data_IF_040250955308
#
_entry.id   IF_040250955308
#
_cell.length_a   1.000
_cell.length_b   1.000
_cell.length_c   1.000
_cell.angle_alpha   90.00
_cell.angle_beta   90.00
_cell.angle_gamma   90.00
#
_symmetry.space_group_name_H-M   'P 1'
#
loop_
_entity.id
_entity.type
_entity.pdbx_description
1 polymer ?
#
# COMPACT_ATOMS: atom_id res chain seq x y z
N UNK A 1 11.86 19.56 20.70
CA UNK A 1 12.54 17.90 21.21
C UNK A 1 11.40 17.00 19.90
N UNK A 2 11.29 17.55 18.82
CA UNK A 2 11.67 16.98 17.77
C UNK A 2 10.89 15.91 17.35
N UNK A 3 9.45 16.32 16.95
CA UNK A 3 9.17 15.66 15.52
C UNK A 3 10.04 14.33 15.40
N UNK A 4 8.49 13.20 14.73
CA UNK A 4 8.79 12.35 14.12
C UNK A 4 7.64 12.11 13.62
N UNK A 5 8.04 12.69 12.18
CA UNK A 5 6.91 12.35 11.39
C UNK A 5 7.32 11.00 10.45
N UNK A 6 7.09 9.92 10.92
CA UNK A 6 7.09 8.96 10.34
C UNK A 6 6.94 8.52 8.60
N UNK A 7 7.88 8.48 8.28
CA UNK A 7 8.11 8.00 6.87
C UNK A 7 6.35 7.89 6.17
N UNK A 8 6.14 8.57 4.83
CA UNK A 8 5.86 7.67 3.66
C UNK A 8 6.15 8.68 2.33
N UNK A 9 6.80 8.49 1.53
CA UNK A 9 7.10 8.77 0.45
C UNK A 9 8.17 10.47 0.73
N UNK A 10 9.47 9.98 -0.07
CA UNK A 10 11.14 11.31 0.43
C UNK A 10 10.81 12.64 -0.40
N UNK A 11 9.50 12.85 -1.32
CA UNK A 11 9.59 14.36 -2.23
C UNK A 11 8.91 15.87 -1.86
N UNK A 12 8.63 15.09 -0.56
CA UNK A 12 7.06 16.95 -0.34
C UNK A 12 7.67 17.38 1.10
N UNK A 13 8.66 17.35 1.38
CA UNK A 13 9.54 18.90 2.81
C UNK A 13 9.48 20.32 2.68
N UNK A 14 9.32 20.70 1.04
CA UNK A 14 9.62 22.27 0.70
C UNK A 14 8.24 22.79 0.39
N UNK A 15 7.14 22.33 0.12
CA UNK A 15 6.27 23.14 -0.32
C UNK A 15 5.35 23.85 0.71
N UNK A 16 5.63 23.34 2.19
CA UNK A 16 4.83 23.56 3.43
C UNK A 16 4.52 24.74 3.68
N UNK A 17 5.62 26.08 3.20
CA UNK A 17 5.21 27.22 4.10
C UNK A 17 4.13 27.77 3.16
N UNK A 18 4.02 28.00 2.45
CA UNK A 18 3.24 28.81 1.35
C UNK A 18 1.84 28.46 1.29
N UNK A 19 2.06 26.99 1.77
CA UNK A 19 0.49 26.14 1.27
C UNK A 19 -0.45 26.39 3.14
N UNK A 20 0.53 26.66 3.64
CA UNK A 20 -0.18 26.78 5.02
C UNK A 20 -1.15 28.20 5.60
N UNK A 21 -0.46 29.30 4.69
CA UNK A 21 -1.30 30.01 4.96
C UNK A 21 -3.13 29.99 4.19
N UNK A 22 -2.95 29.45 2.76
CA UNK A 22 -4.22 29.13 2.63
C UNK A 22 -5.24 27.82 3.04
N UNK A 23 -4.38 27.09 3.68
CA UNK A 23 -5.73 26.13 4.46
C UNK A 23 -6.09 26.26 5.60
N UNK A 24 -5.27 27.49 6.74
CA UNK A 24 -5.45 28.63 7.61
C UNK A 24 -7.03 29.13 7.06
N UNK A 25 -6.83 29.49 5.57
CA UNK A 25 -7.98 31.00 5.80
C UNK A 25 -9.44 30.09 4.85
N UNK A 26 -9.48 28.43 4.75
CA UNK A 26 -9.97 27.55 4.58
C UNK A 26 -10.44 26.23 4.96
N UNK A 27 -11.20 26.26 6.41
CA UNK A 27 -10.67 25.28 7.31
C UNK A 27 -11.80 24.53 6.80
N UNK A 28 -11.80 23.24 5.98
CA UNK A 28 -11.83 22.41 6.03
C UNK A 28 -10.78 20.90 6.61
N UNK A 29 -11.57 20.44 8.18
CA UNK A 29 -10.64 19.40 8.61
C UNK A 29 -10.78 17.86 8.16
N UNK A 30 -9.44 17.89 7.31
CA UNK A 30 -9.85 16.71 6.66
C UNK A 30 -9.39 15.43 8.33
N UNK A 31 -10.16 14.61 8.06
CA UNK A 31 -10.38 13.22 8.81
C UNK A 31 -9.27 12.06 8.63
N UNK A 32 -8.40 12.41 9.11
CA UNK A 32 -6.80 11.38 8.89
C UNK A 32 -7.19 9.81 9.12
N UNK A 33 -7.81 8.92 8.37
CA UNK A 33 -8.31 7.38 8.33
C UNK A 33 -6.67 6.97 8.46
N UNK A 34 -6.34 6.43 9.35
CA UNK A 34 -4.75 5.49 9.32
C UNK A 34 -4.88 4.38 7.81
N UNK A 35 -5.49 4.87 6.71
CA UNK A 35 -5.33 4.42 5.47
C UNK A 35 -3.78 3.94 5.11
N UNK A 36 -3.42 2.72 5.41
CA UNK A 36 -2.34 2.14 4.44
C UNK A 36 -2.44 2.85 3.14
N UNK A 37 -1.52 3.55 2.95
CA UNK A 37 -1.25 5.05 1.81
C UNK A 37 -0.55 3.02 0.38
N UNK A 38 -1.57 3.23 -0.64
CA UNK A 38 -1.95 2.46 -1.35
C UNK A 38 -0.82 2.45 -2.79
N UNK A 39 0.74 1.36 -1.83
CA UNK A 39 1.37 2.52 -2.73
C UNK A 39 1.97 0.40 -3.38
N UNK A 40 1.75 0.15 -4.36
CA UNK A 40 2.22 -1.25 -5.28
C UNK A 40 3.14 -1.24 -5.06
N UNK A 41 4.05 -1.00 -4.33
CA UNK A 41 5.83 -1.00 -4.40
C UNK A 41 5.96 -2.03 -3.33
N UNK A 42 4.98 -1.46 -1.85
CA UNK A 42 5.06 -2.38 -0.65
C UNK A 42 4.69 -3.49 -0.73
N UNK A 43 4.21 -4.49 -1.89
CA UNK A 43 4.12 -5.47 -2.60
C UNK A 43 5.60 -6.44 -3.34
N UNK A 44 6.52 -5.56 -3.08
CA UNK A 44 7.95 -6.10 -4.14
C UNK A 44 8.74 -7.14 -3.17
N UNK A 45 8.13 -7.12 -1.54
CA UNK A 45 8.82 -8.70 -1.17
C UNK A 45 7.95 -9.48 -2.00
N UNK A 46 6.66 -9.47 -2.35
CA UNK A 46 6.35 -10.64 -2.78
C UNK A 46 6.60 -10.96 -4.11
N UNK A 47 7.23 -10.08 -4.87
CA UNK A 47 7.51 -10.48 -6.65
C UNK A 47 7.76 -11.60 -6.39
N UNK A 48 9.18 -12.15 -5.82
CA UNK A 48 9.84 -13.26 -6.89
C UNK A 48 8.89 -14.45 -5.91
N UNK A 49 7.89 -14.35 -5.01
CA UNK A 49 7.29 -15.60 -4.53
C UNK A 49 6.34 -15.78 -5.52
N UNK A 50 5.62 -14.71 -6.36
CA UNK A 50 4.33 -14.81 -7.27
C UNK A 50 5.03 -15.69 -8.60
N UNK A 51 6.79 -14.45 -9.26
CA UNK A 51 7.26 -14.74 -9.71
C UNK A 51 7.33 -16.29 -10.47
N UNK A 52 8.30 -16.51 -9.07
CA UNK A 52 9.09 -18.10 -9.20
C UNK A 52 7.98 -19.07 -8.45
N UNK A 53 7.03 -18.67 -8.06
CA UNK A 53 6.07 -19.87 -7.03
C UNK A 53 6.90 -20.14 -6.06
N UNK A 54 7.84 -19.69 -5.64
CA UNK A 54 8.72 -20.07 -4.50
C UNK A 54 7.71 -19.41 -2.96
N UNK A 55 8.09 -20.39 -1.96
CA UNK A 55 7.34 -19.83 -0.30
C UNK A 55 7.47 -18.32 -0.08
N UNK A 56 6.22 -17.99 0.17
CA UNK A 56 6.67 -16.21 0.62
C UNK A 56 6.99 -15.82 1.99
N UNK A 57 8.17 -14.92 1.48
CA UNK A 57 8.68 -14.64 2.80
C UNK A 57 7.64 -13.79 4.28
N UNK A 58 8.58 -13.71 5.46
CA UNK A 58 7.30 -12.99 6.36
C UNK A 58 7.10 -11.56 6.29
N UNK A 59 8.06 -10.89 5.48
CA UNK A 59 8.12 -9.85 5.15
C UNK A 59 7.16 -9.08 4.16
N UNK A 60 6.81 -10.42 2.83
CA UNK A 60 5.64 -10.40 2.17
C UNK A 60 4.47 -10.69 3.02
N UNK A 61 4.46 -11.65 3.79
CA UNK A 61 2.70 -11.77 4.31
C UNK A 61 2.56 -10.65 4.78
N UNK A 62 3.82 -10.06 5.71
CA UNK A 62 3.16 -8.95 6.84
C UNK A 62 2.77 -7.69 5.51
N UNK A 63 3.42 -7.02 4.45
CA UNK A 63 3.09 -6.44 3.78
C UNK A 63 1.70 -6.59 2.73
N UNK A 64 1.90 -7.44 2.54
CA UNK A 64 -0.03 -8.38 1.80
C UNK A 64 -0.96 -8.03 2.85
N UNK A 65 -0.50 -8.01 4.35
CA UNK A 65 -1.76 -8.04 4.67
C UNK A 65 -2.14 -6.44 5.52
N UNK A 66 -0.94 -5.61 5.56
CA UNK A 66 -1.49 -4.18 5.82
C UNK A 66 -1.48 -3.85 4.78
N UNK A 67 -1.50 -4.23 2.80
CA UNK A 67 -2.36 -3.98 1.99
C UNK A 67 -3.51 -3.88 1.69
N UNK A 68 -4.04 -4.93 2.35
CA UNK A 68 -5.05 -5.81 2.42
C UNK A 68 -6.42 -4.84 2.04
N UNK A 69 -6.47 -3.43 2.90
CA UNK A 69 -7.77 -2.12 2.47
C UNK A 69 -7.49 -1.82 1.28
N UNK A 70 -6.43 -1.76 0.34
CA UNK A 70 -6.26 -1.51 -0.88
C UNK A 70 -6.65 -2.31 -1.98
N UNK A 71 -6.24 -3.63 -1.70
CA UNK A 71 -6.46 -4.68 -3.03
C UNK A 71 -6.86 -5.08 -3.75
N UNK A 72 -8.45 -4.20 -3.28
CA UNK A 72 -9.72 -4.27 -4.08
C UNK A 72 -9.54 -2.80 -5.39
N UNK A 73 -8.60 -1.78 -4.93
CA UNK A 73 -8.05 -0.66 -5.69
C UNK A 73 -7.19 -1.44 -6.76
N UNK A 74 -6.68 -2.07 -5.96
CA UNK A 74 -4.66 -3.42 -7.23
C UNK A 74 -5.72 -3.71 -8.46
N UNK A 75 -6.92 -4.58 -8.20
CA UNK A 75 -7.94 -5.21 -8.79
C UNK A 75 -8.50 -4.26 -9.89
N UNK A 76 -8.98 -3.46 -9.53
CA UNK A 76 -9.70 -1.90 -10.81
C UNK A 76 -8.55 -1.58 -11.52
N UNK A 77 -7.18 -1.35 -11.26
CA UNK A 77 -6.07 -1.31 -12.36
C UNK A 77 -6.02 -2.38 -13.30
N UNK A 78 -6.09 -2.44 -14.15
CA UNK A 78 -5.73 -3.52 -15.35
C UNK A 78 -4.40 -3.79 -15.53
N UNK A 79 -3.52 -3.09 -15.22
CA UNK A 79 -1.92 -2.75 -15.26
C UNK A 79 -1.59 -4.22 -14.15
N UNK A 80 -2.24 -3.45 -12.65
CA UNK A 80 -1.98 -4.37 -11.41
C UNK A 80 -3.03 -5.67 -11.55
N UNK A 81 -3.87 -5.98 -11.96
CA UNK A 81 -5.23 -6.84 -11.73
C UNK A 81 -3.79 -8.44 -12.13
N UNK A 82 -3.63 -8.20 -13.32
CA UNK A 82 -2.63 -9.46 -13.81
C UNK A 82 -1.74 -9.97 -12.71
N UNK A 83 -0.92 -8.64 -11.82
CA UNK A 83 -0.39 -9.53 -11.00
C UNK A 83 -1.15 -10.49 -9.76
N UNK A 84 -2.38 -9.52 -9.17
CA UNK A 84 -2.83 -9.81 -8.30
C UNK A 84 -4.02 -11.30 -8.62
N UNK A 85 -4.68 -11.07 -9.55
CA UNK A 85 -5.28 -12.12 -9.94
C UNK A 85 -4.50 -13.60 -10.99
N UNK A 86 -3.23 -13.57 -10.71
CA UNK A 86 -2.17 -14.76 -11.56
C UNK A 86 -2.61 -16.19 -9.91
N UNK A 87 -2.58 -17.24 -11.11
CA UNK A 87 -2.35 -18.22 -10.13
C UNK A 87 -1.66 -18.28 -8.86
N UNK A 88 -0.47 -17.76 -9.19
CA UNK A 88 0.64 -18.11 -8.01
C UNK A 88 0.34 -16.91 -6.98
N UNK A 89 -0.20 -15.34 -7.77
CA UNK A 89 -0.55 -14.89 -6.15
C UNK A 89 -1.89 -15.16 -5.41
N UNK A 90 -2.52 -15.68 -6.07
CA UNK A 90 -3.49 -16.47 -4.97
C UNK A 90 -3.02 -17.73 -4.37
N UNK A 91 -1.97 -18.60 -4.48
CA UNK A 91 -1.26 -19.31 -3.57
C UNK A 91 -0.50 -18.26 -2.64
N UNK A 92 0.04 -17.56 -2.55
CA UNK A 92 1.09 -16.72 -2.01
C UNK A 92 -0.23 -15.90 -0.69
N UNK A 93 -0.94 -15.51 -1.48
CA UNK A 93 -2.20 -14.80 -0.57
C UNK A 93 -2.48 -15.80 0.42
N UNK A 94 -3.12 -17.21 0.26
CA UNK A 94 -3.53 -18.29 1.21
C UNK A 94 -2.27 -18.65 2.13
N UNK A 95 -1.30 -18.49 1.60
CA UNK A 95 -0.08 -19.14 2.36
C UNK A 95 -0.15 -18.04 3.67
N UNK A 96 -0.13 -16.44 3.09
CA UNK A 96 -0.03 -16.08 3.89
C UNK A 96 -1.05 -15.58 5.08
N UNK A 97 -2.20 -16.18 4.99
CA UNK A 97 -3.19 -16.17 5.53
C UNK A 97 -4.77 -15.12 5.06
N UNK A 98 -4.32 -14.20 4.22
CA UNK A 98 -4.77 -13.06 3.44
C UNK A 98 -5.67 -13.09 2.13
N UNK A 99 -6.32 -14.39 1.57
CA UNK A 99 -7.02 -14.18 0.73
C UNK A 99 -7.40 -13.38 0.07
N UNK A 100 -7.27 -12.79 -1.44
CA UNK A 100 -7.64 -11.84 -2.34
C UNK A 100 -9.16 -11.63 -1.93
N UNK A 101 -9.54 -10.50 -1.51
CA UNK A 101 -11.14 -10.10 -1.35
C UNK A 101 -11.78 -10.15 -2.79
N UNK A 102 -13.01 -10.58 -3.00
CA UNK A 102 -14.05 -9.92 -4.40
C UNK A 102 -14.52 -9.18 -4.06
N UNK A 103 -14.49 -7.89 -4.72
CA UNK A 103 -14.10 -6.59 -5.12
C UNK A 103 -14.48 -6.57 -6.36
#
# INVERSE_FOLDING_TARGET
MLVECAWRDEDQCSDILNSALWFILMGEGAQMSMAATCNPMELSPCAVAIISAKPPTAACCSKLKDQRPCLCQYLKDPKLQKFINSPNANKVATTCGSPFPSC
#
